data_IF_117629204922
#
_entry.id   IF_117629204922
#
_cell.length_a   1.000
_cell.length_b   1.000
_cell.length_c   1.000
_cell.angle_alpha   90.00
_cell.angle_beta   90.00
_cell.angle_gamma   90.00
#
_symmetry.space_group_name_H-M   'P 1'
#
loop_
_entity.id
_entity.type
_entity.pdbx_description
1 polymer ?
#
# COMPACT_ATOMS: atom_id res chain seq x y z
N UNK A 1 6.89 8.97 36.42
CA UNK A 1 6.89 9.31 34.86
C UNK A 1 6.56 8.21 34.04
N UNK A 2 5.48 8.30 33.49
CA UNK A 2 4.93 7.52 32.21
C UNK A 2 6.51 7.27 31.27
N UNK A 3 6.85 6.40 30.75
CA UNK A 3 7.75 6.00 30.04
C UNK A 3 7.27 6.63 28.65
N UNK A 4 8.46 7.41 27.86
CA UNK A 4 8.26 8.36 26.84
C UNK A 4 8.86 7.79 25.50
N UNK A 5 7.97 6.57 25.06
CA UNK A 5 8.02 6.06 23.93
C UNK A 5 8.06 6.59 22.51
N UNK A 6 8.36 6.36 21.47
CA UNK A 6 8.00 7.05 20.28
C UNK A 6 6.90 5.65 19.89
N UNK A 7 6.16 6.69 19.19
CA UNK A 7 4.65 5.91 18.39
C UNK A 7 4.65 6.07 16.88
N UNK A 8 4.57 4.94 16.64
CA UNK A 8 4.26 4.99 14.69
C UNK A 8 2.87 4.47 14.94
N UNK A 9 2.37 4.87 13.75
CA UNK A 9 1.00 4.79 13.36
C UNK A 9 1.50 4.08 12.15
N UNK A 10 1.46 2.14 12.09
CA UNK A 10 1.55 2.11 11.68
C UNK A 10 1.35 1.26 10.09
N UNK A 11 -0.56 1.98 10.42
CA UNK A 11 -1.36 1.40 9.14
C UNK A 11 -2.59 2.29 9.10
N UNK A 12 -2.36 3.15 8.20
CA UNK A 12 -3.51 4.32 8.14
C UNK A 12 -3.60 4.33 6.31
N UNK A 13 -5.08 4.86 6.29
CA UNK A 13 -5.64 5.48 4.73
C UNK A 13 -6.24 6.71 5.14
N UNK A 14 -5.67 7.54 4.08
CA UNK A 14 -5.67 8.61 4.02
C UNK A 14 -6.10 9.21 2.13
N UNK A 15 -6.63 10.27 1.84
CA UNK A 15 -7.18 10.46 0.57
C UNK A 15 -7.56 11.71 0.65
N UNK A 16 -7.64 12.32 -1.07
CA UNK A 16 -7.95 13.75 -0.90
C UNK A 16 -9.59 13.62 -1.87
N UNK A 17 -10.10 14.58 -1.69
CA UNK A 17 -11.48 14.67 -2.33
C UNK A 17 -11.52 14.67 -3.17
N UNK A 18 -10.90 14.99 -4.67
CA UNK A 18 -10.38 15.00 -5.73
C UNK A 18 -10.36 13.34 -6.53
N UNK A 19 -9.94 12.66 -5.61
CA UNK A 19 -9.34 11.39 -6.30
C UNK A 19 -10.41 9.78 -5.57
N UNK A 20 -11.26 10.59 -5.34
CA UNK A 20 -12.37 9.70 -4.23
C UNK A 20 -13.01 8.99 -5.34
N UNK A 21 -13.31 9.17 -6.58
CA UNK A 21 -14.07 8.47 -7.36
C UNK A 21 -12.77 7.25 -8.12
N UNK A 22 -11.82 7.49 -7.91
CA UNK A 22 -10.78 6.31 -7.94
C UNK A 22 -10.59 5.18 -7.10
N UNK A 23 -11.10 5.21 -6.21
CA UNK A 23 -11.14 4.23 -5.52
C UNK A 23 -12.42 3.27 -5.66
N UNK A 24 -12.35 2.15 -5.71
CA UNK A 24 -12.62 0.57 -5.82
C UNK A 24 -13.98 0.74 -4.98
N UNK A 25 -13.85 0.46 -3.90
CA UNK A 25 -14.80 0.05 -3.11
C UNK A 25 -15.95 0.85 -2.33
N UNK A 26 -15.89 1.96 -2.86
CA UNK A 26 -17.26 3.13 -2.18
C UNK A 26 -18.50 2.74 -2.72
N UNK A 27 -19.47 2.93 -2.12
CA UNK A 27 -20.77 2.27 -2.90
C UNK A 27 -21.30 4.49 -2.33
N UNK A 28 -22.43 4.08 -3.69
CA UNK A 28 -23.70 5.23 -2.84
C UNK A 28 -24.11 5.66 -1.65
N UNK A 29 -23.73 6.96 -0.99
CA UNK A 29 -23.84 7.11 0.36
C UNK A 29 -22.96 6.58 1.62
N UNK A 30 -22.11 5.83 1.35
CA UNK A 30 -21.09 5.48 1.64
C UNK A 30 -20.08 6.64 2.55
N UNK A 31 -20.37 6.37 3.90
CA UNK A 31 -19.65 8.00 4.63
C UNK A 31 -18.30 7.94 4.72
N UNK A 32 -17.43 6.83 4.22
CA UNK A 32 -16.38 7.38 4.08
C UNK A 32 -15.82 7.93 2.71
N UNK A 33 -16.59 7.98 1.93
CA UNK A 33 -16.94 8.67 0.18
C UNK A 33 -16.12 9.78 0.50
N UNK A 34 -15.39 10.38 1.26
CA UNK A 34 -15.29 11.92 1.58
C UNK A 34 -13.58 12.01 1.74
N UNK A 35 -13.10 13.43 1.32
CA UNK A 35 -11.83 13.03 2.19
C UNK A 35 -11.52 12.68 3.88
N UNK A 36 -10.07 12.24 3.72
CA UNK A 36 -9.69 12.05 4.83
C UNK A 36 -7.94 12.52 4.37
N UNK A 37 -8.01 13.82 5.15
CA UNK A 37 -6.54 14.33 4.81
C UNK A 37 -5.30 13.71 6.32
N UNK A 38 -4.37 14.46 6.04
CA UNK A 38 -3.51 14.78 7.19
C UNK A 38 -3.73 15.37 8.26
N UNK A 39 -4.44 16.85 7.94
CA UNK A 39 -5.48 17.65 8.77
C UNK A 39 -6.17 16.83 9.74
N UNK A 40 -6.83 16.24 8.78
CA UNK A 40 -7.63 14.81 9.60
C UNK A 40 -7.09 13.88 10.41
N UNK A 41 -6.23 13.92 9.68
CA UNK A 41 -5.53 12.40 11.14
C UNK A 41 -4.59 13.05 12.12
N UNK A 42 -3.98 14.33 12.14
CA UNK A 42 -3.76 15.80 13.01
C UNK A 42 -4.91 15.55 14.44
N UNK A 43 -5.96 16.33 13.84
CA UNK A 43 -6.81 16.49 14.22
C UNK A 43 -7.73 15.22 15.52
N UNK A 44 -7.76 14.00 14.40
CA UNK A 44 -7.95 12.35 15.28
C UNK A 44 -7.34 12.26 16.32
N UNK A 45 -5.62 12.07 16.05
CA UNK A 45 -4.91 11.81 17.03
C UNK A 45 -4.12 13.13 18.38
N UNK A 46 -4.78 13.86 18.19
CA UNK A 46 -4.24 15.06 19.07
C UNK A 46 -3.16 15.32 19.41
N UNK A 47 -1.95 15.15 18.27
CA UNK A 47 -0.85 15.21 17.99
C UNK A 47 -0.19 15.14 19.22
N UNK A 48 -0.11 13.50 20.07
CA UNK A 48 0.33 13.63 21.31
C UNK A 48 2.23 13.78 20.79
N UNK A 49 3.10 14.52 21.91
CA UNK A 49 4.67 14.76 21.51
C UNK A 49 5.77 13.62 21.42
N UNK A 50 4.90 12.42 21.35
CA UNK A 50 5.56 11.18 21.12
C UNK A 50 5.26 10.51 19.77
N UNK A 51 4.25 10.71 19.26
CA UNK A 51 3.86 10.21 17.91
C UNK A 51 4.60 10.57 16.97
N UNK A 52 5.87 9.76 16.02
CA UNK A 52 6.41 10.52 15.41
C UNK A 52 6.33 10.22 13.86
N UNK A 53 4.91 9.92 13.73
CA UNK A 53 4.38 9.87 12.22
C UNK A 53 3.56 8.66 11.97
N UNK A 54 3.24 8.32 10.92
CA UNK A 54 2.57 7.20 9.92
C UNK A 54 3.08 6.06 9.09
N UNK A 55 2.77 5.06 8.58
CA UNK A 55 2.60 4.29 7.84
C UNK A 55 1.24 4.48 6.70
N UNK A 56 1.37 5.00 5.27
CA UNK A 56 0.23 5.07 4.52
C UNK A 56 0.13 3.60 4.19
N UNK A 57 -1.18 3.18 3.61
CA UNK A 57 -1.48 2.00 3.27
C UNK A 57 -2.66 2.04 2.23
N UNK A 58 -1.83 1.56 0.90
CA UNK A 58 -2.97 1.62 -0.50
C UNK A 58 -4.54 1.49 0.08
N UNK A 59 -5.40 2.25 -0.75
CA UNK A 59 -7.08 2.15 -0.56
C UNK A 59 -7.16 1.58 -1.56
N UNK A 60 -7.47 0.59 -2.38
CA UNK A 60 -7.56 -0.01 -3.20
C UNK A 60 -8.48 1.02 -4.39
N UNK A 61 -7.85 1.38 -4.73
CA UNK A 61 -7.78 1.90 -6.21
C UNK A 61 -8.52 1.28 -7.61
N UNK A 62 -9.15 1.91 -8.04
CA UNK A 62 -9.45 1.08 -9.36
C UNK A 62 -8.50 0.55 -10.14
N UNK A 63 -8.09 -0.44 -10.97
CA UNK A 63 -7.49 -0.42 -11.89
C UNK A 63 -7.43 -2.08 -13.08
N UNK A 64 -6.45 -2.30 -13.75
CA UNK A 64 -7.04 -3.35 -14.86
C UNK A 64 -5.77 -3.72 -15.14
N UNK A 65 -5.26 -4.75 -14.57
CA UNK A 65 -4.24 -5.67 -14.48
C UNK A 65 -3.57 -6.26 -16.13
N UNK A 66 -4.44 -6.57 -16.79
CA UNK A 66 -4.26 -7.07 -18.14
C UNK A 66 -3.49 -5.47 -19.32
N UNK A 67 -4.48 -4.18 -19.23
CA UNK A 67 -3.50 -3.36 -19.09
C UNK A 67 -2.82 -2.59 -19.01
N UNK A 68 -2.42 -2.48 -17.81
CA UNK A 68 -1.26 -2.73 -16.90
C UNK A 68 -0.51 -3.63 -16.96
N UNK A 69 -0.07 -4.72 -17.66
CA UNK A 69 0.86 -5.59 -17.86
C UNK A 69 1.28 -5.55 -18.96
N UNK A 70 0.22 -5.01 -19.96
CA UNK A 70 0.53 -4.60 -21.39
C UNK A 70 0.94 -3.31 -21.85
N UNK A 71 0.64 -2.42 -21.37
CA UNK A 71 0.94 -0.81 -21.60
C UNK A 71 1.19 0.03 -20.14
N UNK A 72 1.06 0.00 -19.01
CA UNK A 72 0.65 0.32 -17.98
C UNK A 72 -0.60 1.46 -17.52
N UNK A 73 -1.10 1.38 -18.81
CA UNK A 73 -2.51 2.33 -18.23
C UNK A 73 -3.37 1.81 -17.72
N UNK A 74 -3.68 0.40 -17.12
CA UNK A 74 -4.68 -0.13 -15.97
C UNK A 74 -3.81 0.20 -14.67
N UNK A 75 -2.23 1.11 -14.31
CA UNK A 75 -1.86 1.72 -13.24
C UNK A 75 -2.02 2.90 -13.20
N UNK A 76 -3.12 3.73 -13.73
CA UNK A 76 -2.77 4.72 -13.52
C UNK A 76 -3.69 5.33 -11.88
N UNK A 77 -4.71 4.80 -11.57
CA UNK A 77 -5.11 5.35 -10.39
C UNK A 77 -4.56 4.93 -8.91
N UNK A 78 -3.71 3.48 -8.74
CA UNK A 78 -2.75 3.12 -7.95
C UNK A 78 -1.81 4.20 -8.42
N UNK A 79 -1.13 4.56 -9.19
CA UNK A 79 0.23 5.40 -9.42
C UNK A 79 0.12 7.09 -9.24
N UNK A 80 -1.61 7.45 -9.15
CA UNK A 80 -2.04 8.51 -8.71
C UNK A 80 -1.97 9.20 -7.54
N UNK A 81 -2.20 7.88 -6.60
CA UNK A 81 -1.85 7.25 -5.35
C UNK A 81 -0.98 7.84 -4.49
N UNK A 82 0.30 7.03 -5.32
CA UNK A 82 2.23 6.96 -5.00
C UNK A 82 2.52 8.85 -5.21
N UNK A 83 1.89 9.59 -6.17
CA UNK A 83 2.13 10.89 -6.99
C UNK A 83 1.51 11.78 -5.62
N UNK A 84 0.32 11.18 -5.10
CA UNK A 84 -0.62 12.23 -3.39
C UNK A 84 0.33 11.82 -2.89
N UNK A 85 1.08 10.95 -2.33
CA UNK A 85 1.61 10.38 -1.26
C UNK A 85 3.21 10.92 -1.44
N UNK A 86 3.34 11.34 -2.66
CA UNK A 86 4.96 12.29 -2.81
C UNK A 86 4.65 13.36 -2.22
N UNK A 87 3.64 14.53 -2.24
CA UNK A 87 3.09 15.37 -1.98
C UNK A 87 3.10 15.50 -0.80
N UNK A 88 2.71 14.62 -0.16
CA UNK A 88 2.60 14.78 1.61
C UNK A 88 4.16 14.88 1.91
N UNK A 89 4.79 13.77 1.53
CA UNK A 89 6.13 13.52 2.23
C UNK A 89 6.97 14.66 1.37
N UNK A 90 6.92 15.16 0.76
CA UNK A 90 7.77 16.75 0.56
C UNK A 90 6.68 17.85 0.90
N UNK A 91 5.73 18.04 1.73
CA UNK A 91 5.22 18.67 2.26
C UNK A 91 4.89 19.75 0.83
N UNK A 92 4.69 19.19 -0.22
CA UNK A 92 3.95 20.40 -1.67
C UNK A 92 2.44 19.85 -1.58
N UNK A 93 1.54 20.60 -0.99
CA UNK A 93 -0.05 20.15 -1.40
C UNK A 93 -0.48 21.12 -2.91
N UNK A 94 -1.58 20.54 -2.57
CA UNK A 94 -2.40 21.36 -3.99
C UNK A 94 -3.54 22.01 -2.96
N UNK A 95 -4.02 22.71 -3.62
CA UNK A 95 -5.01 23.71 -3.08
C UNK A 95 -6.13 22.51 -2.82
N UNK A 96 -6.66 22.28 -1.43
CA UNK A 96 -7.78 21.34 -0.82
C UNK A 96 -7.16 19.97 -0.83
N UNK A 97 -6.13 19.87 -0.80
CA UNK A 97 -5.69 18.28 -0.06
C UNK A 97 -5.28 17.75 1.17
N UNK A 98 -5.94 19.08 2.45
CA UNK A 98 -5.58 18.74 3.61
C UNK A 98 -4.09 18.47 4.34
N UNK A 99 -3.26 18.51 3.54
CA UNK A 99 -1.79 18.96 4.27
C UNK A 99 -1.32 20.37 4.07
N UNK A 100 -0.40 20.33 4.64
CA UNK A 100 0.82 21.35 4.20
C UNK A 100 2.35 21.34 4.81
N UNK A 101 3.17 21.61 4.50
CA UNK A 101 4.86 21.75 4.51
C UNK A 101 5.18 20.92 5.53
N UNK A 102 4.31 21.35 7.28
CA UNK A 102 4.69 20.95 8.83
C UNK A 102 4.60 19.36 8.43
N UNK A 103 3.39 18.95 7.70
CA UNK A 103 2.93 17.61 7.66
C UNK A 103 3.89 16.61 7.32
N UNK A 104 5.36 17.13 6.32
CA UNK A 104 6.00 16.13 5.60
C UNK A 104 6.55 15.07 6.47
N UNK A 105 7.19 15.52 7.78
CA UNK A 105 7.32 14.49 8.67
C UNK A 105 7.21 13.41 9.24
N UNK A 106 5.70 13.41 9.00
CA UNK A 106 4.64 12.69 9.93
C UNK A 106 4.44 11.43 8.89
N UNK A 107 5.17 11.46 7.19
CA UNK A 107 4.57 10.56 6.51
C UNK A 107 5.99 9.88 6.75
N UNK A 108 6.06 8.54 7.35
CA UNK A 108 7.19 7.93 7.60
C UNK A 108 7.87 6.63 6.74
N UNK A 109 6.55 6.35 6.00
CA UNK A 109 6.62 4.62 4.81
C UNK A 109 5.08 4.77 4.31
N UNK A 110 5.26 4.35 3.20
CA UNK A 110 4.05 4.27 2.41
C UNK A 110 4.31 3.06 1.67
N UNK A 111 3.07 2.47 1.41
CA UNK A 111 2.85 0.84 1.25
C UNK A 111 2.03 1.07 0.28
N UNK A 112 2.55 1.09 -1.11
CA UNK A 112 1.28 1.05 -2.26
C UNK A 112 1.23 -0.22 -2.74
N UNK A 113 -0.18 -0.23 -3.60
CA UNK A 113 -0.77 -1.30 -4.21
C UNK A 113 0.20 -1.83 -5.56
N UNK A 114 0.24 -2.83 -5.50
CA UNK A 114 0.73 -3.90 -6.64
C UNK A 114 0.33 -5.09 -7.30
N UNK A 115 0.62 -4.67 -8.74
CA UNK A 115 -0.18 -6.29 -9.39
C UNK A 115 0.57 -7.48 -9.55
N UNK A 116 0.39 -7.98 -8.20
CA UNK A 116 1.42 -9.00 -8.32
C UNK A 116 0.57 -10.03 -8.89
N UNK A 117 -1.08 -10.90 -9.26
CA UNK A 117 -1.46 -11.37 -9.84
C UNK A 117 -1.04 -11.71 -11.93
N UNK A 118 -0.13 -10.13 -11.68
CA UNK A 118 0.39 -10.15 -13.49
C UNK A 118 1.93 -11.23 -13.71
N UNK A 119 2.24 -11.02 -12.69
CA UNK A 119 3.65 -12.04 -12.40
C UNK A 119 4.80 -10.88 -12.22
N UNK A 120 5.71 -11.43 -11.80
CA UNK A 120 7.38 -10.57 -11.71
C UNK A 120 7.48 -9.91 -12.82
N UNK A 121 7.31 -10.55 -14.11
CA UNK A 121 7.74 -9.21 -14.92
C UNK A 121 7.06 -8.39 -15.22
N UNK A 122 5.81 -8.28 -14.93
CA UNK A 122 4.74 -7.06 -14.60
C UNK A 122 5.26 -5.84 -13.83
N UNK A 123 5.56 -7.17 -12.53
CA UNK A 123 5.47 -6.63 -11.30
C UNK A 123 7.00 -5.71 -11.26
N UNK A 124 8.23 -6.16 -11.67
CA UNK A 124 9.48 -5.40 -12.00
C UNK A 124 8.92 -3.70 -12.84
N UNK A 125 8.14 -3.99 -14.06
CA UNK A 125 7.71 -2.61 -14.64
C UNK A 125 7.03 -2.16 -13.40
N UNK A 126 6.27 -2.00 -12.80
CA UNK A 126 5.34 -1.66 -11.96
C UNK A 126 6.34 -1.25 -11.03
N UNK A 127 7.24 -1.62 -10.52
CA UNK A 127 8.56 -0.76 -9.79
C UNK A 127 9.17 0.02 -10.15
N UNK A 128 9.29 0.13 -11.33
CA UNK A 128 10.12 1.40 -11.98
C UNK A 128 8.78 2.70 -11.99
N UNK A 129 7.91 1.99 -12.49
CA UNK A 129 7.10 3.36 -12.40
C UNK A 129 6.65 3.72 -10.85
N UNK A 130 6.25 3.27 -10.02
CA UNK A 130 6.83 3.76 -8.78
C UNK A 130 7.20 4.72 -8.07
N UNK A 131 9.03 4.07 -8.64
CA UNK A 131 9.98 4.60 -8.54
C UNK A 131 9.84 6.44 -9.16
N UNK A 132 9.82 6.45 -10.40
CA UNK A 132 9.49 7.79 -11.17
C UNK A 132 8.62 8.55 -10.43
N UNK A 133 7.35 7.73 -10.24
CA UNK A 133 6.61 8.74 -9.64
C UNK A 133 6.57 8.85 -8.22
N UNK A 134 7.22 8.57 -7.39
CA UNK A 134 7.79 8.91 -5.85
C UNK A 134 8.97 9.59 -6.18
N UNK A 135 9.73 9.70 -7.36
CA UNK A 135 11.41 10.30 -7.15
C UNK A 135 12.23 9.94 -5.99
N UNK A 136 13.27 10.53 -6.37
CA UNK A 136 14.76 10.00 -5.29
C UNK A 136 13.98 10.79 -3.90
N UNK A 137 13.48 11.83 -3.63
CA UNK A 137 13.71 12.18 -2.27
C UNK A 137 12.49 11.01 -1.60
N UNK A 138 11.39 10.70 -2.35
CA UNK A 138 10.49 9.94 -1.58
C UNK A 138 10.78 8.25 -1.54
N UNK A 139 11.03 7.80 -2.21
CA UNK A 139 11.37 6.40 -2.99
C UNK A 139 11.81 5.88 -1.90
N UNK A 140 13.14 6.50 -1.06
CA UNK A 140 13.33 5.54 0.71
C UNK A 140 12.53 5.29 1.23
N UNK A 141 11.08 5.92 1.09
CA UNK A 141 10.07 5.90 2.25
C UNK A 141 9.05 4.68 1.58
N UNK A 142 8.91 4.14 0.28
CA UNK A 142 8.24 2.80 -0.03
C UNK A 142 8.94 1.90 0.25
N UNK A 143 8.34 1.24 1.38
CA UNK A 143 8.96 0.07 1.75
C UNK A 143 8.11 -1.28 1.80
N UNK A 144 7.22 -1.48 1.03
CA UNK A 144 6.47 -2.11 0.51
C UNK A 144 5.53 -2.21 -0.10
N UNK A 145 4.44 -3.51 -0.58
CA UNK A 145 3.65 -3.22 -1.36
C UNK A 145 2.54 -3.98 -0.81
N UNK A 146 1.31 -3.57 -1.18
CA UNK A 146 -0.01 -4.23 -0.59
C UNK A 146 -1.15 -4.88 -2.01
N UNK A 147 -1.27 -6.17 -1.52
CA UNK A 147 -2.57 -6.70 -2.39
C UNK A 147 -3.85 -7.23 -1.50
N UNK A 148 -4.86 -6.29 -1.98
CA UNK A 148 -6.28 -6.83 -1.02
C UNK A 148 -6.59 -8.52 -1.62
N UNK A 149 -6.11 -9.36 -0.66
CA UNK A 149 -7.12 -10.78 -0.83
C UNK A 149 -8.49 -10.74 -0.41
N UNK A 150 -8.91 -10.02 0.48
CA UNK A 150 -9.77 -10.50 1.11
C UNK A 150 -11.53 -10.25 0.37
N UNK A 151 -11.13 -9.76 -0.66
CA UNK A 151 -12.01 -9.47 -2.14
C UNK A 151 -12.34 -10.62 -3.36
N UNK A 152 -10.82 -11.27 -2.78
CA UNK A 152 -10.62 -11.92 -4.27
C UNK A 152 -11.53 -13.14 -4.10
N UNK A 153 -11.58 -14.07 -5.07
CA UNK A 153 -11.75 -15.37 -5.30
C UNK A 153 -10.51 -16.11 -4.54
N UNK A 154 -10.87 -17.62 -4.14
CA UNK A 154 -10.01 -18.63 -3.24
C UNK A 154 -9.31 -18.82 -4.76
N UNK A 155 -8.15 -19.08 -4.16
CA UNK A 155 -6.81 -19.29 -4.84
C UNK A 155 -6.21 -17.99 -5.91
N UNK A 156 -6.47 -16.87 -5.90
CA UNK A 156 -5.82 -16.06 -6.78
C UNK A 156 -4.40 -15.80 -6.01
N UNK A 157 -3.95 -15.41 -4.35
CA UNK A 157 -2.76 -15.55 -4.37
C UNK A 157 -1.91 -17.22 -4.35
N UNK A 158 -2.60 -18.20 -5.03
CA UNK A 158 -1.36 -19.23 -5.22
C UNK A 158 -1.35 -19.68 -7.07
N UNK A 159 -1.59 -18.61 -7.38
CA UNK A 159 -1.02 -18.64 -8.74
C UNK A 159 0.82 -18.37 -8.87
N UNK A 160 1.05 -19.33 -9.47
CA UNK A 160 2.56 -19.00 -10.14
C UNK A 160 3.11 -17.85 -10.37
N UNK A 161 2.17 -16.90 -10.85
CA UNK A 161 2.71 -15.17 -11.23
C UNK A 161 2.42 -14.83 -10.02
N UNK A 162 1.89 -14.90 -8.78
CA UNK A 162 1.75 -14.16 -7.73
C UNK A 162 2.77 -14.30 -6.80
N UNK A 163 3.48 -15.49 -6.78
CA UNK A 163 4.29 -16.50 -5.75
C UNK A 163 5.39 -15.92 -6.32
N UNK A 164 6.13 -15.62 -7.39
CA UNK A 164 7.12 -14.97 -8.04
C UNK A 164 7.08 -13.57 -7.62
N UNK A 165 5.88 -12.69 -8.07
CA UNK A 165 6.22 -11.33 -7.74
C UNK A 165 6.30 -11.40 -6.39
N UNK A 166 5.39 -12.19 -5.02
CA UNK A 166 6.38 -12.03 -3.90
C UNK A 166 7.73 -12.07 -3.70
N UNK A 167 8.53 -13.23 -4.28
CA UNK A 167 9.83 -13.18 -4.56
C UNK A 167 10.81 -12.00 -4.85
N UNK A 168 10.33 -11.58 -5.93
CA UNK A 168 10.95 -10.40 -6.58
C UNK A 168 10.56 -9.70 -5.12
N UNK A 169 9.68 -9.20 -4.60
CA UNK A 169 9.24 -8.16 -3.73
C UNK A 169 10.54 -8.49 -2.71
N UNK A 170 10.43 -9.99 -2.16
CA UNK A 170 11.82 -10.00 -0.99
C UNK A 170 12.67 -10.01 -1.74
N UNK A 171 13.46 -10.10 -2.65
CA UNK A 171 14.87 -10.16 -3.70
C UNK A 171 14.87 -8.61 -3.33
N UNK A 172 14.18 -7.77 -3.73
CA UNK A 172 14.04 -6.12 -3.72
C UNK A 172 14.12 -5.41 -2.06
N UNK A 173 13.90 -6.58 -0.96
CA UNK A 173 14.36 -5.55 -0.08
C UNK A 173 12.82 -4.94 0.80
N UNK A 174 11.52 -5.31 -0.29
CA UNK A 174 10.03 -4.77 0.14
C UNK A 174 9.71 -5.76 0.90
N UNK A 175 8.81 -5.08 2.00
CA UNK A 175 7.61 -5.62 2.50
C UNK A 175 6.32 -6.45 1.86
N UNK A 176 5.35 -7.24 2.24
CA UNK A 176 4.65 -7.40 1.61
C UNK A 176 3.11 -7.30 2.35
N UNK A 177 2.45 -6.05 2.13
CA UNK A 177 1.02 -6.44 3.54
C UNK A 177 -0.09 -7.05 2.50
N UNK A 178 -0.79 -8.28 3.15
CA UNK A 178 -1.27 -8.88 3.10
C UNK A 178 -2.79 -9.26 3.61
N UNK A 179 -3.80 -8.32 2.99
CA UNK A 179 -5.10 -8.29 3.19
C UNK A 179 -5.77 -9.14 2.91
N UNK A 180 -6.52 -9.98 4.47
CA UNK A 180 -7.17 -10.82 4.19
C UNK A 180 -8.29 -10.81 5.19
N UNK A 181 -9.26 -11.28 5.10
CA UNK A 181 -10.91 -11.21 6.06
C UNK A 181 -11.15 -12.42 6.06
N UNK A 182 -11.11 -13.46 7.53
CA UNK A 182 -11.12 -14.44 7.85
C UNK A 182 -12.61 -14.31 8.72
N UNK A 183 -12.74 -12.88 8.73
CA UNK A 183 -14.59 -13.56 9.25
C UNK A 183 -15.71 -13.29 7.91
N UNK A 184 -15.47 -12.87 6.80
CA UNK A 184 -16.99 -13.30 5.72
C UNK A 184 -16.04 -14.33 4.39
N UNK A 185 -14.84 -14.70 4.95
CA UNK A 185 -13.93 -16.06 3.87
C UNK A 185 -13.84 -17.34 4.62
N UNK A 186 -14.20 -16.95 6.13
CA UNK A 186 -13.50 -18.32 6.72
C UNK A 186 -12.43 -18.92 7.16
N UNK A 187 -11.78 -19.36 7.46
CA UNK A 187 -10.21 -20.35 7.73
C UNK A 187 -9.74 -20.94 6.35
N UNK A 188 -10.27 -21.08 5.28
CA UNK A 188 -9.94 -21.68 4.03
C UNK A 188 -8.75 -19.89 3.41
N UNK A 189 -9.41 -19.05 3.96
CA UNK A 189 -8.35 -17.99 3.03
C UNK A 189 -7.76 -17.87 4.45
N UNK A 190 -6.98 -17.87 5.60
CA UNK A 190 -5.67 -18.16 6.43
C UNK A 190 -4.94 -19.49 6.13
N UNK A 191 -6.01 -20.38 5.49
CA UNK A 191 -5.09 -21.63 5.09
C UNK A 191 -4.16 -21.39 3.78
N UNK A 192 -5.13 -20.49 2.64
CA UNK A 192 -4.38 -19.88 1.94
C UNK A 192 -3.29 -19.02 1.98
N UNK A 193 -3.33 -18.39 2.89
CA UNK A 193 -1.96 -17.52 3.87
C UNK A 193 -1.25 -17.88 4.32
N UNK A 194 -1.20 -19.26 4.67
CA UNK A 194 -0.13 -20.01 4.82
C UNK A 194 0.31 -20.25 3.68
N UNK A 195 -0.41 -20.86 2.53
CA UNK A 195 0.22 -21.45 1.63
C UNK A 195 1.13 -20.43 1.27
N UNK A 196 0.64 -19.36 0.91
CA UNK A 196 1.16 -18.32 -0.12
C UNK A 196 2.85 -18.04 0.64
N UNK A 197 2.81 -18.05 1.97
CA UNK A 197 4.22 -17.19 2.66
C UNK A 197 4.96 -18.88 2.28
N UNK A 198 4.62 -20.10 2.69
CA UNK A 198 5.31 -21.08 2.59
C UNK A 198 6.01 -21.52 0.98
N UNK A 199 4.82 -21.28 -0.23
CA UNK A 199 5.65 -21.13 -1.55
C UNK A 199 6.53 -19.83 -1.43
N UNK A 200 6.13 -18.69 -1.24
CA UNK A 200 7.16 -17.57 -1.46
C UNK A 200 8.28 -17.65 -0.97
N UNK A 201 8.48 -18.46 0.21
CA UNK A 201 9.93 -18.55 1.03
C UNK A 201 10.66 -20.35 0.44
N UNK A 202 9.84 -20.76 -0.34
CA UNK A 202 10.37 -22.28 -1.05
C UNK A 202 11.61 -21.91 -1.82
N UNK A 203 12.98 -22.50 -1.43
CA UNK A 203 14.03 -22.43 -1.82
C UNK A 203 14.15 -21.07 -2.09
N UNK A 204 14.43 -20.14 -1.10
CA UNK A 204 14.94 -18.56 -1.36
C UNK A 204 15.26 -18.52 -0.37
N UNK A 205 16.80 -17.89 -0.75
CA UNK A 205 17.87 -17.35 0.80
C UNK A 205 17.20 -16.52 1.78
N UNK A 206 17.69 -16.63 2.75
CA UNK A 206 16.90 -16.26 4.28
C UNK A 206 16.50 -14.54 3.91
N UNK A 207 17.89 -13.50 3.31
CA UNK A 207 17.91 -12.54 3.35
C UNK A 207 17.49 -11.96 2.21
N UNK A 208 16.70 -12.77 1.30
CA UNK A 208 15.87 -12.48 0.10
C UNK A 208 14.32 -13.03 0.31
N UNK A 209 14.01 -13.68 1.27
CA UNK A 209 12.50 -13.66 1.86
C UNK A 209 11.41 -12.65 1.95
N UNK A 210 10.96 -12.68 1.31
CA UNK A 210 9.67 -11.23 1.61
C UNK A 210 8.85 -11.28 3.15
N UNK A 211 9.29 -10.47 3.71
CA UNK A 211 8.25 -9.97 5.05
C UNK A 211 7.15 -10.10 4.90
N UNK A 212 6.29 -10.63 5.44
CA UNK A 212 5.05 -10.27 5.42
C UNK A 212 4.17 -9.75 6.56
N UNK A 213 3.29 -8.69 6.29
CA UNK A 213 3.05 -7.89 7.55
C UNK A 213 1.13 -8.52 6.76
N UNK A 214 0.21 -8.95 7.88
CA UNK A 214 -1.05 -9.40 8.07
C UNK A 214 -2.27 -9.07 8.83
#
# INVERSE_FOLDING_TARGET
>A
MAADYPIIDSHIHLYPEQEIETLAWPTPGNPLAKQHSVEDYVAATGSPANLKGFIFLETDRKHDLEAGARDASGWEFPLMEVSWLRRIAEGKPRDGEGHGPDHASLCLGIVPWAPLPSGAAAMEKYLDHVKTVAGDAVWPKIRGFRYLLQDKPHGTGLTDDFIDSLKLLGKRGFVFDMGVDQHRRGNKQLDEALEIISRAHEGVPEEEKVTFVI
#
